data_IF_386208848785
#
_entry.id   IF_386208848785
#
_cell.length_a   1.000
_cell.length_b   1.000
_cell.length_c   1.000
_cell.angle_alpha   90.00
_cell.angle_beta   90.00
_cell.angle_gamma   90.00
#
_symmetry.space_group_name_H-M   'P 1'
#
loop_
_entity.id
_entity.type
_entity.pdbx_description
1 polymer ?
#
# COMPACT_ATOMS: atom_id res chain seq x y z
N UNK A 1 11.06 22.84 31.87
CA UNK A 1 11.50 23.94 33.48
C UNK A 1 11.65 23.04 34.47
N UNK A 2 13.48 22.72 34.80
CA UNK A 2 13.57 22.21 35.83
C UNK A 2 14.63 23.15 36.32
N UNK A 3 14.37 23.69 37.82
CA UNK A 3 14.92 24.37 38.79
C UNK A 3 16.58 23.94 39.20
N UNK A 4 17.77 24.62 38.52
CA UNK A 4 18.98 24.15 39.23
C UNK A 4 19.48 25.30 39.86
N UNK A 5 19.28 25.42 40.97
CA UNK A 5 19.62 26.77 41.23
C UNK A 5 21.30 26.71 41.46
N UNK A 6 22.79 27.36 40.61
CA UNK A 6 23.44 27.72 41.11
C UNK A 6 23.95 27.29 42.73
N UNK A 7 24.38 26.48 43.24
CA UNK A 7 25.07 26.62 44.80
C UNK A 7 26.48 26.56 44.30
N UNK A 8 27.57 27.24 45.63
CA UNK A 8 28.68 26.94 45.00
C UNK A 8 29.47 26.95 46.60
N UNK A 9 29.90 25.49 46.78
CA UNK A 9 30.28 24.51 47.59
C UNK A 9 31.69 23.75 47.54
N UNK A 10 32.85 24.34 47.91
CA UNK A 10 33.29 23.04 48.30
C UNK A 10 34.39 22.64 46.44
N UNK A 11 34.59 23.48 46.56
CA UNK A 11 35.69 23.24 45.57
C UNK A 11 36.77 22.13 44.64
N UNK A 12 35.65 21.02 44.01
CA UNK A 12 36.05 20.06 43.51
C UNK A 12 34.46 19.28 42.55
N UNK A 13 34.60 19.44 41.19
CA UNK A 13 34.03 18.86 40.30
C UNK A 13 34.56 17.35 40.34
N UNK A 14 33.56 16.47 40.49
CA UNK A 14 34.18 15.00 40.97
C UNK A 14 33.94 14.50 39.26
N UNK A 15 34.68 13.59 38.57
CA UNK A 15 34.62 13.49 36.96
C UNK A 15 33.59 11.90 37.60
N UNK A 16 32.29 11.99 37.20
CA UNK A 16 31.39 10.93 36.66
C UNK A 16 31.63 11.06 35.18
N UNK A 17 32.19 9.75 34.44
CA UNK A 17 31.53 9.49 33.47
C UNK A 17 30.43 8.91 33.03
N UNK A 18 29.57 9.75 32.91
CA UNK A 18 28.50 9.59 32.03
C UNK A 18 28.08 10.39 30.61
N UNK A 19 28.12 9.40 29.37
CA UNK A 19 28.06 9.93 28.42
C UNK A 19 27.25 11.35 28.07
N UNK A 20 28.23 12.15 27.61
CA UNK A 20 27.67 13.92 27.74
C UNK A 20 26.55 13.82 26.04
N UNK A 21 25.50 13.68 26.63
CA UNK A 21 25.04 14.12 25.39
C UNK A 21 25.62 15.44 24.68
N UNK A 22 26.09 15.04 23.65
CA UNK A 22 26.91 16.09 22.87
C UNK A 22 26.49 17.52 22.30
N UNK A 23 24.90 17.41 21.94
CA UNK A 23 23.90 19.00 22.04
C UNK A 23 23.57 19.49 23.16
N UNK A 24 23.59 18.63 24.21
CA UNK A 24 23.61 19.50 25.38
C UNK A 24 24.61 20.56 25.63
N UNK A 25 25.50 20.08 25.54
CA UNK A 25 27.45 20.25 25.24
C UNK A 25 27.65 21.39 24.55
N UNK A 26 26.66 21.34 23.61
CA UNK A 26 27.21 22.74 22.47
C UNK A 26 26.19 23.49 22.91
N UNK A 27 25.21 23.55 23.38
CA UNK A 27 24.19 24.48 24.15
C UNK A 27 24.65 25.40 25.32
N UNK A 28 25.28 24.41 26.24
CA UNK A 28 26.08 24.97 27.26
C UNK A 28 27.09 25.86 27.30
N UNK A 29 28.00 25.71 26.24
CA UNK A 29 28.82 26.24 25.80
C UNK A 29 28.53 27.56 25.11
N UNK A 30 27.83 27.81 24.10
CA UNK A 30 26.98 28.94 23.45
C UNK A 30 26.06 29.73 24.19
N UNK A 31 25.45 29.23 25.25
CA UNK A 31 24.74 29.78 26.38
C UNK A 31 25.64 30.74 27.15
N UNK A 32 26.62 30.30 27.94
CA UNK A 32 27.92 30.88 28.23
C UNK A 32 28.61 31.93 27.54
N UNK A 33 28.65 31.60 26.70
CA UNK A 33 29.46 32.99 25.55
C UNK A 33 28.57 34.25 25.30
N UNK A 34 27.02 33.30 24.81
CA UNK A 34 25.78 34.91 25.24
C UNK A 34 26.06 35.17 25.93
N UNK A 35 26.36 35.01 27.63
CA UNK A 35 26.24 35.75 28.57
C UNK A 35 27.37 36.52 28.84
N UNK A 36 28.30 36.25 27.73
CA UNK A 36 30.01 37.60 28.05
C UNK A 36 30.95 36.89 28.39
N UNK A 37 30.91 35.41 28.80
CA UNK A 37 32.02 34.97 29.53
C UNK A 37 32.80 34.51 28.30
N UNK A 38 34.39 34.90 28.72
CA UNK A 38 34.81 34.58 27.17
C UNK A 38 35.50 33.12 27.04
N UNK A 39 35.70 32.78 25.92
CA UNK A 39 36.47 31.34 25.51
C UNK A 39 37.34 30.58 26.58
N UNK A 40 38.14 31.83 27.43
CA UNK A 40 39.51 31.27 28.60
C UNK A 40 38.31 30.98 29.48
N UNK A 41 37.47 31.56 29.83
CA UNK A 41 36.58 31.18 31.23
C UNK A 41 35.92 30.07 30.95
N UNK A 42 35.63 30.00 29.81
CA UNK A 42 34.48 28.81 29.41
C UNK A 42 35.75 27.44 29.60
N UNK A 43 36.28 27.58 29.04
CA UNK A 43 37.93 26.41 29.09
C UNK A 43 38.26 26.22 30.72
N UNK A 44 37.97 27.14 31.17
CA UNK A 44 38.45 26.90 33.21
C UNK A 44 37.71 26.04 33.88
N UNK A 45 36.12 26.35 32.92
CA UNK A 45 34.77 25.49 33.73
C UNK A 45 35.03 24.09 33.48
N UNK A 46 35.79 23.50 32.87
CA UNK A 46 36.78 22.33 32.71
C UNK A 46 35.25 21.21 31.65
N UNK A 47 34.24 21.89 31.02
CA UNK A 47 33.21 21.28 30.77
C UNK A 47 33.63 20.34 29.14
N UNK A 48 34.32 21.00 28.60
CA UNK A 48 34.96 20.14 27.38
C UNK A 48 36.83 20.59 27.33
N UNK A 49 37.09 19.66 26.08
CA UNK A 49 38.17 19.92 25.75
C UNK A 49 38.32 21.72 25.33
N UNK A 50 39.70 21.95 25.65
CA UNK A 50 39.77 23.81 25.28
C UNK A 50 39.65 23.59 23.41
N UNK A 51 40.12 23.07 22.78
CA UNK A 51 40.05 22.49 20.99
C UNK A 51 38.33 22.64 21.04
N UNK A 52 37.54 21.88 21.74
CA UNK A 52 36.05 21.97 21.28
C UNK A 52 35.34 22.85 21.52
N UNK A 53 35.85 23.66 22.45
CA UNK A 53 35.18 25.28 23.00
C UNK A 53 35.36 26.11 21.67
N UNK A 54 36.48 25.90 21.42
CA UNK A 54 36.63 27.11 20.56
C UNK A 54 36.08 26.57 19.24
N UNK A 55 36.43 25.49 18.73
CA UNK A 55 35.33 25.03 17.77
C UNK A 55 34.03 25.03 17.68
N UNK A 56 33.30 25.10 18.87
CA UNK A 56 31.99 25.38 19.19
C UNK A 56 31.76 26.96 18.99
N UNK A 57 32.89 27.84 19.47
CA UNK A 57 32.17 29.53 19.72
C UNK A 57 32.75 30.11 17.93
N UNK A 58 33.59 29.04 17.36
CA UNK A 58 33.98 29.67 16.13
C UNK A 58 32.81 29.44 15.27
N UNK A 59 32.39 28.19 15.29
CA UNK A 59 31.42 27.38 14.38
C UNK A 59 29.82 28.40 14.61
N UNK A 60 29.54 28.83 15.91
CA UNK A 60 28.88 29.90 16.17
C UNK A 60 28.65 31.04 15.70
N UNK A 61 29.59 32.09 15.64
CA UNK A 61 30.16 33.07 15.07
C UNK A 61 29.58 32.69 13.54
N UNK A 62 30.21 32.08 13.13
CA UNK A 62 30.25 32.01 11.77
C UNK A 62 28.93 31.29 11.10
N UNK A 63 28.01 30.45 11.75
CA UNK A 63 26.47 29.57 11.43
C UNK A 63 25.73 30.42 11.76
N UNK A 64 25.81 31.26 13.05
CA UNK A 64 24.49 31.49 13.76
C UNK A 64 23.39 30.07 14.69
N UNK A 65 24.17 29.13 14.58
CA UNK A 65 23.11 27.75 14.59
C UNK A 65 24.06 27.14 15.57
N UNK A 66 22.99 26.48 16.85
CA UNK A 66 23.56 25.70 17.83
C UNK A 66 23.46 24.42 17.43
N UNK A 67 22.93 24.29 16.07
CA UNK A 67 23.00 22.72 15.51
C UNK A 67 24.32 22.54 14.53
N UNK A 68 24.37 21.32 14.97
CA UNK A 68 25.32 20.34 14.07
C UNK A 68 25.17 20.41 12.37
N UNK A 69 25.95 21.19 11.67
CA UNK A 69 25.69 20.68 10.33
C UNK A 69 25.76 19.31 10.01
N UNK A 70 24.59 18.45 9.36
CA UNK A 70 25.01 17.12 8.87
C UNK A 70 25.90 17.23 8.09
N UNK A 71 27.00 16.01 8.73
CA UNK A 71 27.76 15.34 7.58
C UNK A 71 27.56 14.98 6.08
N UNK A 72 28.62 15.50 4.82
CA UNK A 72 27.76 15.28 3.92
C UNK A 72 27.44 13.62 3.98
N UNK A 73 28.21 13.22 4.37
CA UNK A 73 28.01 11.43 4.16
C UNK A 73 28.98 10.76 3.32
N UNK A 74 28.81 9.39 3.04
CA UNK A 74 29.32 8.46 1.85
C UNK A 74 28.56 9.30 0.80
N UNK A 75 29.61 9.41 -0.42
CA UNK A 75 28.89 9.72 -1.85
C UNK A 75 28.03 8.39 -2.70
N UNK A 76 27.18 8.81 -2.93
CA UNK A 76 26.24 7.46 -3.82
C UNK A 76 27.11 6.42 -4.75
N UNK A 77 26.36 5.59 -4.89
CA UNK A 77 27.25 4.52 -5.91
C UNK A 77 26.71 5.06 -7.48
N UNK A 78 25.36 5.72 -7.47
CA UNK A 78 24.76 5.92 -8.55
C UNK A 78 24.65 7.52 -8.60
N UNK A 79 24.80 7.90 -10.10
CA UNK A 79 24.70 9.12 -10.54
C UNK A 79 22.99 9.80 -10.87
N UNK A 80 22.70 11.03 -10.42
CA UNK A 80 21.19 11.50 -10.80
C UNK A 80 20.88 11.13 -12.05
N UNK A 81 21.95 11.03 -13.24
CA UNK A 81 21.17 10.19 -14.14
C UNK A 81 21.16 8.76 -14.64
N UNK A 82 21.98 8.38 -13.79
CA UNK A 82 21.51 6.73 -13.54
C UNK A 82 20.06 6.75 -12.53
N UNK A 83 19.90 7.81 -11.60
CA UNK A 83 18.80 7.26 -10.73
C UNK A 83 17.80 7.56 -11.76
N UNK A 84 17.65 8.41 -12.36
CA UNK A 84 16.74 8.88 -13.72
C UNK A 84 16.77 7.65 -14.78
N UNK A 85 17.27 7.11 -15.42
CA UNK A 85 17.22 5.76 -16.37
C UNK A 85 16.64 4.88 -16.09
N UNK A 86 16.96 4.31 -14.06
CA UNK A 86 16.12 3.23 -13.88
C UNK A 86 14.63 3.86 -13.58
N UNK A 87 14.65 4.74 -13.63
CA UNK A 87 13.26 5.02 -13.18
C UNK A 87 12.16 4.89 -14.17
N UNK A 88 13.09 4.97 -15.67
CA UNK A 88 12.35 5.19 -16.75
C UNK A 88 12.09 3.71 -17.16
N UNK A 89 13.59 2.64 -16.78
CA UNK A 89 13.46 1.54 -17.03
C UNK A 89 11.76 1.18 -16.19
N UNK A 90 12.01 0.77 -14.99
CA UNK A 90 10.85 0.54 -14.03
C UNK A 90 9.55 1.25 -14.42
N UNK A 91 9.25 1.62 -15.29
CA UNK A 91 8.29 2.49 -15.35
C UNK A 91 7.54 2.38 -16.80
N UNK A 92 8.48 1.49 -17.54
CA UNK A 92 8.10 0.67 -18.70
C UNK A 92 7.68 -0.85 -18.68
N UNK A 93 8.62 -0.71 -17.68
CA UNK A 93 8.37 -2.70 -17.34
C UNK A 93 8.38 -2.77 -15.62
N UNK A 94 6.91 -2.26 -15.22
CA UNK A 94 6.33 -2.43 -13.83
C UNK A 94 6.72 -3.74 -13.08
N UNK A 95 6.71 -4.66 -13.49
CA UNK A 95 7.14 -6.03 -13.18
C UNK A 95 8.53 -6.30 -13.16
N UNK A 96 9.15 -5.93 -13.16
CA UNK A 96 10.69 -6.23 -13.59
C UNK A 96 11.31 -6.10 -11.97
N UNK A 97 11.80 -7.18 -11.48
CA UNK A 97 12.87 -7.53 -10.00
C UNK A 97 14.00 -6.36 -10.10
N UNK A 98 14.28 -5.94 -8.86
CA UNK A 98 15.51 -5.55 -8.20
C UNK A 98 16.69 -5.81 -8.63
N UNK A 99 16.48 -6.99 -8.66
CA UNK A 99 17.70 -8.20 -9.00
C UNK A 99 18.02 -8.10 -10.33
N UNK A 100 17.20 -8.38 -11.41
CA UNK A 100 16.94 -8.25 -12.47
C UNK A 100 17.86 -7.05 -13.01
N UNK A 101 16.85 -5.98 -12.42
CA UNK A 101 17.11 -4.59 -12.68
C UNK A 101 19.23 -4.50 -12.37
N UNK A 102 19.62 -4.87 -11.62
CA UNK A 102 20.85 -5.07 -10.75
C UNK A 102 21.77 -5.31 -11.60
N UNK A 103 21.47 -6.82 -12.08
CA UNK A 103 21.80 -7.30 -13.23
C UNK A 103 22.11 -7.00 -14.58
N UNK A 104 21.18 -5.89 -15.63
CA UNK A 104 20.78 -4.94 -16.38
C UNK A 104 21.76 -3.53 -15.75
N UNK A 105 21.55 -3.18 -14.76
CA UNK A 105 22.75 -2.20 -14.35
C UNK A 105 23.90 -2.23 -14.30
N UNK A 106 24.36 -3.79 -13.84
CA UNK A 106 26.07 -3.96 -13.43
C UNK A 106 26.66 -4.33 -15.04
N UNK A 107 26.08 -4.66 -15.91
CA UNK A 107 26.34 -4.91 -17.93
C UNK A 107 26.32 -3.48 -17.91
N UNK A 108 25.54 -2.45 -17.28
CA UNK A 108 26.31 -0.48 -17.91
C UNK A 108 27.11 -0.14 -17.10
N UNK A 109 27.91 -0.65 -16.58
CA UNK A 109 29.25 -0.75 -15.77
C UNK A 109 28.74 -0.04 -14.26
N UNK A 110 27.55 0.33 -13.84
CA UNK A 110 27.21 0.39 -12.39
C UNK A 110 27.24 -1.11 -11.24
N UNK A 111 28.16 -1.28 -11.03
CA UNK A 111 27.91 -1.88 -9.78
C UNK A 111 27.27 -1.81 -8.12
N UNK A 112 25.70 -1.75 -8.82
CA UNK A 112 25.02 -1.49 -7.26
C UNK A 112 24.45 -3.04 -6.77
N UNK A 113 23.80 -3.45 -5.99
CA UNK A 113 23.16 -4.43 -5.50
C UNK A 113 21.73 -3.88 -5.73
N UNK A 114 20.76 -4.93 -5.98
CA UNK A 114 19.34 -5.06 -5.57
C UNK A 114 18.94 -4.43 -4.32
N UNK A 115 19.13 -4.24 -3.21
CA UNK A 115 19.04 -3.28 -2.52
C UNK A 115 19.33 -1.85 -2.46
N UNK A 116 20.29 -1.71 -3.34
CA UNK A 116 20.71 -0.26 -3.67
C UNK A 116 19.39 0.11 -4.59
N UNK A 117 18.81 -0.42 -5.59
CA UNK A 117 18.26 -0.05 -6.38
C UNK A 117 16.94 -0.38 -6.12
N UNK A 118 16.52 -0.89 -5.03
CA UNK A 118 15.33 -0.90 -4.76
C UNK A 118 14.92 0.70 -3.55
N UNK A 119 16.22 1.24 -3.08
CA UNK A 119 16.19 1.83 -2.10
C UNK A 119 15.95 3.43 -2.84
N UNK A 120 16.71 3.12 -3.98
CA UNK A 120 16.45 4.38 -5.11
C UNK A 120 14.80 4.04 -5.82
N UNK A 121 14.42 3.46 -6.13
CA UNK A 121 13.04 2.86 -6.43
C UNK A 121 12.07 3.60 -5.30
N UNK A 122 12.70 3.53 -3.99
CA UNK A 122 11.34 4.13 -3.35
C UNK A 122 11.68 5.59 -2.84
N UNK A 123 12.92 6.02 -3.04
CA UNK A 123 13.22 7.29 -3.07
C UNK A 123 12.52 8.28 -4.14
N UNK A 124 12.31 7.72 -5.67
CA UNK A 124 11.58 7.94 -6.38
C UNK A 124 9.93 7.67 -5.92
N UNK A 125 8.92 7.12 -5.13
CA UNK A 125 8.12 6.61 -4.76
C UNK A 125 7.43 5.22 -5.40
N UNK A 126 8.23 4.56 -6.10
CA UNK A 126 7.82 3.37 -6.66
C UNK A 126 8.17 2.03 -5.28
N UNK A 127 7.14 2.20 -4.34
CA UNK A 127 6.85 1.11 -3.83
C UNK A 127 6.53 -0.59 -4.63
N UNK A 128 7.15 -1.34 -3.92
CA UNK A 128 6.40 -2.48 -4.31
C UNK A 128 4.66 -3.19 -3.69
N UNK A 129 3.67 -3.37 -4.39
CA UNK A 129 2.54 -4.06 -4.10
C UNK A 129 2.45 -4.72 -5.14
N UNK A 130 1.03 -5.77 -4.28
CA UNK A 130 0.57 -7.14 -5.33
C UNK A 130 -0.31 -6.25 -6.12
N UNK A 131 -0.42 -6.75 -7.45
CA UNK A 131 -0.80 -6.47 -8.77
C UNK A 131 -2.44 -6.81 -8.36
N UNK A 132 -3.29 -5.91 -9.09
CA UNK A 132 -4.36 -6.43 -9.04
C UNK A 132 -5.26 -7.49 -10.13
N UNK A 133 -5.98 -8.65 -9.49
CA UNK A 133 -6.46 -9.27 -10.11
C UNK A 133 -7.61 -9.13 -11.21
N UNK A 134 -7.67 -8.60 -12.54
CA UNK A 134 -8.95 -8.53 -13.37
C UNK A 134 -9.16 -9.34 -14.07
N UNK A 135 -10.04 -9.78 -14.59
CA UNK A 135 -10.75 -10.15 -15.76
C UNK A 135 -9.96 -9.82 -17.08
N UNK A 136 -9.40 -10.66 -18.16
CA UNK A 136 -9.12 -10.49 -19.26
C UNK A 136 -10.06 -10.32 -20.32
N UNK A 137 -9.95 -8.95 -20.77
CA UNK A 137 -11.29 -8.22 -21.73
C UNK A 137 -10.72 -8.61 -23.08
N UNK A 138 -11.54 -8.78 -24.06
CA UNK A 138 -11.06 -8.60 -25.46
C UNK A 138 -11.29 -7.21 -26.03
N UNK A 139 -10.65 -6.81 -26.91
CA UNK A 139 -10.94 -5.66 -27.29
C UNK A 139 -12.52 -5.35 -27.59
N UNK A 140 -13.40 -6.04 -27.99
CA UNK A 140 -14.89 -6.08 -28.07
C UNK A 140 -15.60 -6.31 -26.86
N UNK A 141 -15.34 -6.72 -25.96
CA UNK A 141 -16.04 -6.71 -24.70
C UNK A 141 -15.74 -5.46 -24.24
N UNK A 142 -14.57 -4.73 -24.14
CA UNK A 142 -14.27 -3.30 -23.64
C UNK A 142 -15.07 -2.54 -24.31
N UNK A 143 -15.66 -2.26 -25.52
CA UNK A 143 -16.04 -1.43 -26.48
C UNK A 143 -17.33 -1.71 -26.13
N UNK A 144 -17.88 -2.82 -26.36
CA UNK A 144 -19.49 -3.30 -25.58
C UNK A 144 -19.65 -2.69 -24.53
N UNK A 145 -18.99 -2.46 -23.64
CA UNK A 145 -19.52 -2.26 -22.35
C UNK A 145 -19.38 -0.82 -22.35
N UNK A 146 -18.15 0.11 -23.15
CA UNK A 146 -18.17 1.30 -23.06
C UNK A 146 -19.44 2.00 -23.58
N UNK A 147 -19.99 1.54 -24.88
CA UNK A 147 -21.27 1.89 -25.39
C UNK A 147 -22.47 1.59 -24.42
N UNK A 148 -22.26 0.17 -23.75
CA UNK A 148 -23.80 0.32 -22.50
C UNK A 148 -23.38 1.32 -21.79
N UNK A 149 -21.95 1.65 -21.13
CA UNK A 149 -22.01 2.79 -19.95
C UNK A 149 -22.41 4.04 -20.71
N UNK A 150 -22.17 4.27 -21.51
CA UNK A 150 -22.13 5.51 -21.99
C UNK A 150 -23.84 5.87 -22.51
N UNK A 151 -24.95 4.26 -23.23
CA UNK A 151 -26.50 4.78 -23.38
C UNK A 151 -26.80 4.56 -22.46
N UNK A 152 -26.86 4.15 -20.92
CA UNK A 152 -27.53 4.57 -19.33
C UNK A 152 -26.77 5.15 -18.69
N UNK A 153 -25.60 6.05 -19.23
CA UNK A 153 -25.23 7.08 -18.18
C UNK A 153 -25.83 8.15 -17.26
N UNK A 154 -27.26 8.30 -18.41
CA UNK A 154 -27.90 9.49 -17.79
C UNK A 154 -28.91 9.15 -17.24
N UNK A 155 -29.12 8.03 -16.97
CA UNK A 155 -30.52 7.14 -16.39
C UNK A 155 -30.75 7.46 -15.22
N UNK A 156 -31.67 7.93 -14.51
CA UNK A 156 -32.65 8.40 -13.30
C UNK A 156 -32.66 6.66 -12.62
N UNK A 157 -32.83 7.15 -11.13
CA UNK A 157 -33.08 6.03 -10.13
C UNK A 157 -34.42 5.58 -10.35
N UNK A 158 -35.43 6.12 -10.89
CA UNK A 158 -36.58 5.90 -11.46
C UNK A 158 -36.49 4.80 -12.69
N UNK A 159 -35.23 5.18 -13.30
CA UNK A 159 -35.25 4.54 -14.57
C UNK A 159 -34.56 2.94 -14.38
N UNK A 160 -33.18 2.82 -13.46
CA UNK A 160 -32.95 1.87 -13.01
C UNK A 160 -34.06 1.17 -11.97
N UNK A 161 -34.99 1.56 -11.33
CA UNK A 161 -35.64 1.32 -10.86
C UNK A 161 -37.07 0.03 -11.50
N UNK A 162 -36.86 0.15 -12.82
CA UNK A 162 -37.89 -0.33 -13.88
C UNK A 162 -36.96 -1.81 -14.41
N UNK A 163 -35.75 -2.18 -14.07
CA UNK A 163 -34.41 -3.32 -14.47
C UNK A 163 -35.04 -4.17 -13.23
N UNK A 164 -34.64 -5.64 -14.35
CA UNK A 164 -34.85 -6.63 -12.87
C UNK A 164 -33.78 -6.96 -13.56
N UNK A 165 -32.54 -7.30 -12.38
CA UNK A 165 -31.27 -8.17 -12.72
C UNK A 165 -31.32 -9.87 -12.08
N UNK A 166 -31.11 -10.33 -13.00
CA UNK A 166 -30.74 -11.77 -12.50
C UNK A 166 -29.23 -12.41 -12.96
N UNK A 167 -29.23 -13.46 -12.03
CA UNK A 167 -27.44 -13.84 -12.84
C UNK A 167 -27.22 -15.45 -12.00
N UNK A 168 -26.46 -15.98 -12.34
CA UNK A 168 -26.42 -17.54 -11.77
C UNK A 168 -24.97 -17.46 -10.77
N UNK A 169 -25.04 -17.98 -9.65
CA UNK A 169 -24.09 -18.13 -8.97
C UNK A 169 -23.86 -19.77 -8.38
N UNK A 170 -22.73 -20.42 -8.65
CA UNK A 170 -22.35 -21.82 -8.42
C UNK A 170 -21.69 -21.84 -6.71
N UNK A 171 -22.43 -22.54 -5.78
CA UNK A 171 -22.56 -22.41 -4.49
C UNK A 171 -21.90 -24.06 -4.44
N UNK A 172 -21.07 -23.95 -3.37
CA UNK A 172 -19.58 -24.88 -3.40
C UNK A 172 -20.58 -26.11 -2.02
N UNK A 173 -20.69 -27.37 -2.06
CA UNK A 173 -21.11 -27.92 -1.30
C UNK A 173 -20.09 -28.57 0.20
N UNK A 174 -18.82 -28.53 -0.77
CA UNK A 174 -17.95 -29.01 0.28
C UNK A 174 -16.57 -28.09 0.08
N UNK A 175 -16.27 -27.74 1.40
CA UNK A 175 -14.93 -26.62 1.00
C UNK A 175 -15.39 -25.23 1.48
N UNK A 176 -15.60 -24.88 2.36
CA UNK A 176 -15.55 -23.78 2.83
C UNK A 176 -14.92 -22.48 1.89
N UNK A 177 -15.31 -21.37 1.71
CA UNK A 177 -14.30 -20.75 0.37
C UNK A 177 -13.56 -20.05 1.72
N UNK A 178 -12.34 -19.50 1.17
CA UNK A 178 -11.40 -18.92 2.25
C UNK A 178 -10.29 -19.34 2.58
N UNK A 179 -9.68 -18.60 3.60
CA UNK A 179 -8.41 -19.65 4.54
C UNK A 179 -8.71 -19.45 5.59
N UNK A 180 -8.86 -20.90 6.03
CA UNK A 180 -9.26 -20.87 7.35
C UNK A 180 -7.59 -21.27 8.08
N UNK A 181 -7.61 -20.17 9.61
CA UNK A 181 -6.50 -20.05 10.15
C UNK A 181 -6.83 -21.13 11.30
N UNK A 182 -5.66 -22.12 11.33
CA UNK A 182 -5.17 -22.70 12.49
C UNK A 182 -4.05 -22.84 13.06
N UNK A 183 -4.14 -22.73 14.54
CA UNK A 183 -3.24 -22.57 15.87
C UNK A 183 -2.27 -23.81 15.84
N UNK A 184 -1.16 -23.96 15.32
CA UNK A 184 -0.16 -24.92 15.22
C UNK A 184 1.34 -24.56 15.48
N UNK A 185 1.77 -25.33 16.42
CA UNK A 185 3.54 -25.80 16.59
C UNK A 185 4.31 -25.92 15.51
N UNK A 186 5.92 -25.43 15.19
CA UNK A 186 6.55 -25.65 14.47
C UNK A 186 6.62 -27.00 14.25
N UNK A 187 6.89 -26.93 12.91
CA UNK A 187 6.76 -28.40 12.21
C UNK A 187 5.25 -29.32 12.04
N UNK A 188 3.97 -28.73 12.65
CA UNK A 188 3.22 -29.46 13.10
C UNK A 188 1.81 -28.86 11.73
N UNK A 189 2.87 -29.15 10.37
CA UNK A 189 1.76 -28.06 9.26
C UNK A 189 0.81 -29.61 8.70
N UNK A 190 1.36 -30.61 8.52
CA UNK A 190 0.39 -31.82 8.07
C UNK A 190 -0.09 -32.88 9.55
N UNK A 191 0.00 -32.24 10.44
CA UNK A 191 -0.74 -32.87 11.67
C UNK A 191 -2.49 -32.85 11.11
N UNK A 192 -3.00 -34.06 11.13
CA UNK A 192 -4.63 -34.00 10.65
C UNK A 192 -5.13 -32.99 11.54
N UNK A 193 -5.43 -32.31 12.25
CA UNK A 193 -6.13 -31.85 12.96
C UNK A 193 -6.04 -30.57 12.09
N UNK A 194 -4.54 -29.91 12.07
CA UNK A 194 -3.96 -28.35 11.09
C UNK A 194 -3.98 -29.17 9.53
N UNK A 195 -4.64 -29.73 9.02
CA UNK A 195 -4.82 -29.54 7.83
C UNK A 195 -6.59 -29.52 7.27
N UNK A 196 -6.77 -29.28 6.18
CA UNK A 196 -8.04 -28.89 5.83
C UNK A 196 -8.00 -29.96 4.57
N UNK A 197 -8.99 -30.95 4.66
CA UNK A 197 -9.30 -31.49 3.33
C UNK A 197 -9.58 -31.43 2.21
N UNK A 198 -9.02 -30.72 0.97
CA UNK A 198 -9.05 -30.28 -0.30
C UNK A 198 -10.08 -31.35 -1.26
N UNK A 199 -11.01 -30.82 -1.63
CA UNK A 199 -11.34 -32.16 -3.35
C UNK A 199 -10.77 -31.03 -4.62
N UNK A 200 -9.95 -31.57 -5.28
CA UNK A 200 -9.64 -31.06 -6.53
C UNK A 200 -10.83 -30.62 -7.63
N UNK A 201 -12.07 -31.00 -7.72
CA UNK A 201 -13.60 -30.96 -8.27
C UNK A 201 -14.48 -30.95 -7.02
N UNK A 202 -14.65 -29.82 -6.63
CA UNK A 202 -15.77 -30.17 -5.26
C UNK A 202 -17.38 -29.47 -5.95
N UNK A 203 -17.94 -30.36 -5.43
CA UNK A 203 -19.03 -30.37 -5.72
C UNK A 203 -19.92 -29.31 -5.87
N UNK A 204 -20.98 -28.60 -6.83
CA UNK A 204 -21.67 -27.77 -7.04
C UNK A 204 -22.82 -27.12 -7.42
N UNK A 205 -23.40 -26.48 -6.66
CA UNK A 205 -25.21 -26.47 -6.92
C UNK A 205 -25.12 -25.06 -7.77
N UNK A 206 -25.57 -24.94 -9.52
CA UNK A 206 -25.80 -23.85 -9.65
C UNK A 206 -27.41 -23.28 -8.91
N UNK A 207 -27.19 -21.86 -9.09
CA UNK A 207 -28.57 -21.30 -8.38
C UNK A 207 -28.90 -19.89 -8.72
N UNK A 208 -29.93 -19.96 -9.76
CA UNK A 208 -30.53 -18.92 -10.54
C UNK A 208 -31.29 -18.06 -9.54
N UNK A 209 -30.74 -16.61 -9.85
CA UNK A 209 -31.72 -16.03 -8.86
C UNK A 209 -32.24 -14.55 -9.68
N UNK A 210 -33.24 -13.52 -9.63
CA UNK A 210 -33.07 -12.42 -10.12
C UNK A 210 -33.81 -11.65 -8.87
N UNK A 211 -33.24 -10.01 -9.35
CA UNK A 211 -34.16 -9.11 -8.02
C UNK A 211 -33.92 -7.63 -8.79
N UNK A 212 -35.14 -6.72 -8.11
CA UNK A 212 -34.96 -5.64 -8.70
C UNK A 212 -35.06 -4.57 -7.52
N UNK A 213 -35.45 -3.39 -7.40
CA UNK A 213 -35.68 -2.09 -6.45
C UNK A 213 -37.00 -2.30 -5.73
N UNK A 214 -37.74 -3.37 -5.87
CA UNK A 214 -38.94 -3.71 -5.61
C UNK A 214 -38.88 -4.86 -4.42
N UNK A 215 -37.51 -5.82 -4.27
CA UNK A 215 -37.33 -6.89 -3.95
C UNK A 215 -36.79 -7.97 -4.77
N UNK A 216 -36.06 -9.07 -3.90
CA UNK A 216 -35.83 -10.14 -4.35
C UNK A 216 -36.84 -10.82 -5.29
N UNK A 217 -37.03 -11.36 -6.48
CA UNK A 217 -37.48 -12.36 -7.45
C UNK A 217 -37.26 -14.01 -6.73
N UNK A 218 -37.42 -15.23 -7.84
CA UNK A 218 -37.05 -16.27 -7.22
C UNK A 218 -36.18 -16.56 -7.41
N UNK A 219 -35.89 -17.57 -6.29
CA UNK A 219 -34.46 -18.03 -6.26
C UNK A 219 -34.50 -20.15 -6.42
N UNK A 220 -33.81 -20.26 -8.29
CA UNK A 220 -34.18 -21.82 -8.65
C UNK A 220 -32.83 -22.19 -8.61
N UNK A 221 -32.46 -23.32 -7.83
CA UNK A 221 -31.67 -24.07 -8.22
C UNK A 221 -32.37 -24.63 -9.15
N UNK A 222 -30.80 -24.76 -10.05
CA UNK A 222 -31.08 -25.49 -11.13
C UNK A 222 -29.85 -27.02 -11.22
N UNK A 223 -30.49 -27.65 -12.56
CA UNK A 223 -30.37 -29.16 -12.35
C UNK A 223 -28.96 -29.61 -12.82
N UNK A 224 -28.29 -29.85 -12.70
CA UNK A 224 -26.72 -30.16 -12.67
C UNK A 224 -26.61 -30.48 -14.39
N UNK A 225 -25.70 -29.44 -14.74
CA UNK A 225 -25.44 -30.07 -16.43
C UNK A 225 -26.04 -29.44 -17.05
N UNK A 226 -27.37 -28.26 -16.48
CA UNK A 226 -28.48 -27.62 -17.42
C UNK A 226 -27.69 -26.05 -17.25
N UNK A 227 -27.28 -25.66 -18.30
CA UNK A 227 -26.65 -24.29 -18.99
C UNK A 227 -28.18 -23.71 -19.26
N UNK A 228 -28.44 -22.65 -18.19
CA UNK A 228 -29.84 -21.85 -19.23
C UNK A 228 -29.30 -21.34 -20.19
N UNK A 229 -30.36 -22.00 -21.85
CA UNK A 229 -30.14 -20.89 -22.43
C UNK A 229 -31.50 -19.68 -22.61
N UNK A 230 -30.86 -19.14 -23.49
CA UNK A 230 -32.03 -17.67 -23.54
C UNK A 230 -33.86 -17.75 -23.41
N UNK A 231 -34.11 -19.20 -23.84
CA UNK A 231 -35.20 -19.54 -23.43
C UNK A 231 -36.40 -20.02 -22.01
N UNK A 232 -35.51 -20.60 -21.16
CA UNK A 232 -35.40 -20.87 -19.94
C UNK A 232 -35.55 -19.66 -19.45
N UNK A 233 -34.72 -18.20 -19.28
CA UNK A 233 -34.96 -17.37 -18.81
C UNK A 233 -36.41 -16.52 -19.04
N UNK A 234 -37.38 -16.39 -19.84
CA UNK A 234 -38.52 -15.65 -20.11
C UNK A 234 -39.57 -16.53 -19.39
N UNK A 235 -39.39 -17.91 -19.33
CA UNK A 235 -40.27 -19.06 -18.43
C UNK A 235 -40.76 -18.88 -17.10
N UNK A 236 -39.21 -18.64 -16.71
CA UNK A 236 -39.24 -18.57 -15.01
C UNK A 236 -39.66 -17.10 -14.28
N UNK A 237 -39.37 -16.32 -15.44
CA UNK A 237 -39.72 -14.40 -14.91
C UNK A 237 -40.74 -14.39 -15.35
N UNK A 238 -41.92 -14.49 -16.35
CA UNK A 238 -43.07 -14.12 -16.66
C UNK A 238 -44.09 -14.91 -15.38
N UNK A 239 -43.41 -15.85 -14.82
CA UNK A 239 -44.82 -16.37 -13.46
C UNK A 239 -44.42 -15.90 -12.33
N UNK A 240 -43.57 -14.62 -11.86
CA UNK A 240 -43.56 -14.04 -10.82
C UNK A 240 -42.98 -12.42 -10.53
N UNK A 241 -43.51 -11.84 -11.83
CA UNK A 241 -43.56 -10.26 -12.10
C UNK A 241 -44.59 -9.91 -13.26
N UNK A 242 -45.58 -9.26 -13.38
CA UNK A 242 -46.30 -8.88 -14.33
C UNK A 242 -45.77 -8.54 -14.96
N UNK A 243 -45.78 -9.28 -16.59
CA UNK A 243 -44.91 -8.96 -17.39
C UNK A 243 -44.06 -7.84 -17.39
N UNK A 244 -42.54 -8.10 -17.31
CA UNK A 244 -41.71 -6.67 -17.97
C UNK A 244 -42.03 -6.60 -19.50
N UNK A 245 -41.70 -5.09 -19.66
CA UNK A 245 -41.67 -5.11 -21.15
C UNK A 245 -40.05 -5.70 -21.58
N UNK A 246 -39.98 -5.67 -22.56
CA UNK A 246 -39.20 -6.89 -23.82
C UNK A 246 -37.99 -6.47 -23.34
N UNK A 247 -37.71 -5.11 -23.03
CA UNK A 247 -36.12 -3.99 -22.36
C UNK A 247 -35.64 -4.53 -21.04
N UNK A 248 -36.29 -4.77 -20.02
CA UNK A 248 -35.96 -4.61 -18.57
C UNK A 248 -35.16 -6.29 -17.97
N UNK A 249 -34.54 -6.58 -18.99
CA UNK A 249 -33.66 -7.74 -18.16
C UNK A 249 -32.25 -7.58 -18.87
N UNK A 250 -31.66 -7.33 -17.52
CA UNK A 250 -30.02 -6.82 -17.87
C UNK A 250 -29.08 -8.27 -17.25
N UNK A 251 -28.74 -9.08 -18.45
CA UNK A 251 -28.03 -10.00 -18.80
C UNK A 251 -26.39 -9.85 -17.75
N UNK A 252 -25.98 -10.73 -17.75
CA UNK A 252 -24.48 -10.89 -16.89
C UNK A 252 -23.25 -9.98 -17.30
N UNK A 253 -23.27 -9.67 -18.44
CA UNK A 253 -22.34 -8.78 -19.24
C UNK A 253 -22.77 -7.18 -19.03
N UNK A 254 -23.85 -6.78 -18.48
CA UNK A 254 -24.14 -5.52 -18.31
C UNK A 254 -24.28 -5.38 -17.09
N UNK A 255 -24.78 -6.02 -16.11
CA UNK A 255 -24.10 -6.02 -14.56
C UNK A 255 -23.17 -6.50 -14.03
N UNK A 256 -21.94 -6.70 -14.57
CA UNK A 256 -20.62 -7.02 -14.39
C UNK A 256 -20.07 -5.62 -14.59
N UNK A 257 -20.77 -4.71 -15.92
CA UNK A 257 -20.14 -3.44 -16.30
C UNK A 257 -20.50 -2.41 -15.51
N UNK A 258 -21.81 -2.17 -14.64
CA UNK A 258 -21.82 -1.78 -13.93
C UNK A 258 -21.24 -1.44 -12.39
N UNK A 259 -21.04 -2.59 -11.82
CA UNK A 259 -20.92 -3.04 -10.85
C UNK A 259 -18.99 -2.19 -10.68
N UNK A 260 -18.43 -2.45 -11.77
CA UNK A 260 -16.79 -1.76 -11.79
C UNK A 260 -17.33 -0.64 -11.71
N UNK A 261 -18.12 0.08 -12.34
CA UNK A 261 -18.05 1.49 -12.75
C UNK A 261 -18.57 2.31 -11.20
N UNK A 262 -19.36 1.68 -10.60
CA UNK A 262 -19.90 2.06 -9.04
C UNK A 262 -18.49 2.02 -7.94
N UNK A 263 -17.95 1.32 -8.17
CA UNK A 263 -16.86 0.63 -6.95
C UNK A 263 -15.44 1.92 -7.46
N UNK A 264 -15.45 2.43 -8.83
CA UNK A 264 -14.63 3.55 -9.17
C UNK A 264 -15.19 5.08 -8.57
N UNK A 265 -16.35 5.07 -8.24
CA UNK A 265 -16.55 6.73 -7.69
C UNK A 265 -16.86 6.34 -6.25
N UNK A 266 -16.40 5.53 -5.63
CA UNK A 266 -16.09 5.62 -4.25
C UNK A 266 -14.75 5.76 -3.71
N UNK A 267 -14.09 5.48 -4.80
CA UNK A 267 -12.31 5.93 -3.97
C UNK A 267 -11.72 7.55 -4.61
#
# INVERSE_FOLDING_TARGET
ITDWKLQKEGGAWNHCSSSVNHGYLRAVIIALYKKGFTGKDIAASKIASKSTIYRIIKNFKESGSIVVKKASGRPRKSSKRQDRLLKLIQLRDRGTTSTELAQEWQQAGVRASARTLRRRLLEDGLVSRRAAKKPLFSRKNIRDRLIFCKRYRDWTAEDWGKVIFSDESPFRLFGASGKKLVRRRQGGRYHQSCVMPTVKHPETIHVWGCFSTKGMGSLTILPKNTAMNKDGTNTSSESNFSQPSRNSLVTNNAFSSMMEHLAIRQN
#
